data_IF_519144710560
#
_entry.id   IF_519144710560
#
_cell.length_a   1.000
_cell.length_b   1.000
_cell.length_c   1.000
_cell.angle_alpha   90.00
_cell.angle_beta   90.00
_cell.angle_gamma   90.00
#
_symmetry.space_group_name_H-M   'P 1'
#
loop_
_entity.id
_entity.type
_entity.pdbx_description
1 polymer ?
#
# COMPACT_ATOMS: atom_id res chain seq x y z
N UNK A 1 -17.05 -32.88 2.84
CA UNK A 1 -16.93 -32.52 3.95
C UNK A 1 -16.38 -30.91 3.80
N UNK A 2 -17.49 -29.74 3.23
CA UNK A 2 -17.17 -28.70 2.54
C UNK A 2 -15.74 -27.91 3.76
N UNK A 3 -15.37 -27.38 3.63
CA UNK A 3 -14.45 -26.38 3.83
C UNK A 3 -15.28 -25.40 4.29
N UNK A 4 -15.35 -25.35 6.01
CA UNK A 4 -15.64 -23.98 6.08
C UNK A 4 -14.65 -22.42 5.72
N UNK A 5 -14.83 -22.19 4.69
CA UNK A 5 -13.42 -21.12 5.04
C UNK A 5 -13.85 -19.80 6.12
N UNK A 6 -13.40 -19.50 7.35
CA UNK A 6 -13.53 -19.18 8.14
C UNK A 6 -13.62 -17.87 7.73
N UNK A 7 -14.31 -16.78 7.78
CA UNK A 7 -14.50 -15.03 7.14
C UNK A 7 -13.87 -14.65 8.56
N UNK A 8 -13.16 -14.35 8.32
CA UNK A 8 -11.91 -13.50 9.06
C UNK A 8 -12.50 -11.74 9.32
N UNK A 9 -13.60 -11.67 8.58
CA UNK A 9 -14.41 -10.25 8.52
C UNK A 9 -15.36 -10.46 9.42
N UNK A 10 -16.33 -11.31 9.35
CA UNK A 10 -17.14 -11.71 10.24
C UNK A 10 -16.88 -11.98 11.69
N UNK A 11 -15.80 -12.68 11.82
CA UNK A 11 -14.93 -13.20 13.27
C UNK A 11 -14.64 -12.08 13.66
N UNK A 12 -13.91 -11.24 13.35
CA UNK A 12 -13.32 -9.63 13.31
C UNK A 12 -14.88 -8.50 13.83
N UNK A 13 -15.78 -7.97 12.87
CA UNK A 13 -16.77 -8.06 13.89
C UNK A 13 -17.52 -8.06 14.68
N UNK A 14 -17.82 -9.62 15.06
CA UNK A 14 -18.35 -9.87 16.07
C UNK A 14 -17.42 -9.60 17.25
N UNK A 15 -16.35 -9.78 17.29
CA UNK A 15 -15.32 -9.42 18.59
C UNK A 15 -15.30 -7.90 18.87
N UNK A 16 -15.51 -7.00 17.82
CA UNK A 16 -15.12 -5.97 17.69
C UNK A 16 -17.00 -5.11 18.40
N UNK A 17 -18.00 -5.81 17.87
CA UNK A 17 -19.16 -5.58 18.72
C UNK A 17 -19.33 -5.86 19.56
N UNK A 18 -18.99 -7.26 20.69
CA UNK A 18 -18.65 -7.87 21.12
C UNK A 18 -18.22 -6.30 22.89
N UNK A 19 -17.30 -5.66 22.31
CA UNK A 19 -16.10 -4.88 23.08
C UNK A 19 -16.33 -3.15 22.65
N UNK A 20 -17.39 -3.36 21.64
CA UNK A 20 -17.64 -1.93 21.66
C UNK A 20 -19.16 -1.56 21.34
N UNK A 21 -19.61 -1.96 20.74
CA UNK A 21 -21.45 -1.75 20.65
C UNK A 21 -22.51 -0.83 21.71
N UNK A 22 -21.61 -1.89 23.01
CA UNK A 22 -22.58 -1.58 24.43
C UNK A 22 -21.81 -0.33 24.93
N UNK A 23 -20.33 -0.42 25.24
CA UNK A 23 -19.91 0.11 26.14
C UNK A 23 -19.21 1.22 25.41
N UNK A 24 -18.85 1.26 24.10
CA UNK A 24 -18.05 2.22 23.81
C UNK A 24 -19.13 2.53 22.26
N UNK A 25 -20.40 3.01 22.17
CA UNK A 25 -21.34 3.31 21.39
C UNK A 25 -20.77 3.74 19.96
N UNK A 26 -19.95 5.47 20.57
CA UNK A 26 -19.49 6.56 19.55
C UNK A 26 -18.30 5.75 18.72
N UNK A 27 -17.56 4.99 19.85
CA UNK A 27 -16.52 4.26 19.09
C UNK A 27 -17.19 2.94 17.99
N UNK A 28 -17.82 2.12 18.51
CA UNK A 28 -18.35 1.31 17.51
C UNK A 28 -19.04 2.03 16.40
N UNK A 29 -19.59 3.40 16.18
CA UNK A 29 -20.28 3.74 15.04
C UNK A 29 -18.71 4.23 13.80
N UNK A 30 -17.91 4.95 14.62
CA UNK A 30 -16.81 5.07 13.74
C UNK A 30 -16.35 3.97 13.67
N UNK A 31 -15.48 3.15 14.63
CA UNK A 31 -15.14 1.53 13.55
C UNK A 31 -16.01 0.74 12.73
N UNK A 32 -17.39 1.17 12.38
CA UNK A 32 -18.27 0.82 11.58
C UNK A 32 -17.84 1.36 10.47
N UNK A 33 -17.69 2.50 10.26
CA UNK A 33 -17.43 3.49 9.72
C UNK A 33 -15.91 3.11 8.87
N UNK A 34 -15.21 3.12 9.75
CA UNK A 34 -13.53 2.73 9.16
C UNK A 34 -13.43 1.22 8.44
N UNK A 35 -14.17 0.65 8.86
CA UNK A 35 -14.32 -1.01 8.00
C UNK A 35 -15.18 -0.92 6.73
N UNK A 36 -16.12 -0.19 6.69
CA UNK A 36 -16.65 0.17 5.28
C UNK A 36 -16.21 0.82 4.53
N UNK A 37 -15.32 2.12 4.87
CA UNK A 37 -13.84 2.81 4.14
C UNK A 37 -13.11 2.04 3.71
N UNK A 38 -12.76 1.29 4.47
CA UNK A 38 -11.70 0.23 4.32
C UNK A 38 -11.84 -0.98 3.23
N UNK A 39 -12.97 -1.14 3.36
CA UNK A 39 -13.75 -2.39 2.12
C UNK A 39 -13.34 -1.63 1.21
N UNK A 40 -14.13 -0.65 1.12
CA UNK A 40 -14.24 -0.15 -0.15
C UNK A 40 -12.70 0.43 -1.08
N UNK A 41 -11.62 1.02 -0.07
CA UNK A 41 -10.39 1.24 -0.60
C UNK A 41 -9.53 0.38 -0.96
N UNK A 42 -9.63 -1.08 0.07
CA UNK A 42 -8.78 -2.38 -0.11
C UNK A 42 -9.27 -3.15 -1.34
N UNK A 43 -10.59 -3.20 -1.68
CA UNK A 43 -11.10 -3.98 -2.80
C UNK A 43 -10.54 -3.09 -3.78
N UNK A 44 -10.36 -2.03 -4.04
CA UNK A 44 -10.02 -1.18 -5.20
C UNK A 44 -7.84 -0.99 -5.50
N UNK A 45 -7.17 -1.58 -4.05
CA UNK A 45 -6.18 -0.90 -4.18
C UNK A 45 -5.38 -2.51 -3.82
N UNK A 46 -6.14 -3.04 -2.93
CA UNK A 46 -5.03 -4.86 -2.59
C UNK A 46 -6.01 -5.56 -2.34
N UNK A 47 -7.27 -6.06 -3.56
CA UNK A 47 -7.73 -6.69 -3.46
C UNK A 47 -7.71 -8.48 -2.87
N UNK A 48 -5.90 -8.63 -3.27
CA UNK A 48 -5.49 -9.89 -2.35
C UNK A 48 -5.67 -9.86 -0.98
N UNK A 49 -5.95 -9.75 -0.71
CA UNK A 49 -5.53 -9.31 1.50
C UNK A 49 -6.69 -7.98 1.78
N UNK A 50 -7.72 -7.61 0.97
CA UNK A 50 -8.58 -6.86 1.39
C UNK A 50 -9.69 -7.05 2.85
N UNK A 51 -9.52 -8.26 3.02
CA UNK A 51 -10.44 -8.95 4.10
C UNK A 51 -9.44 -8.84 5.59
N UNK A 52 -8.38 -9.46 5.01
CA UNK A 52 -7.56 -8.64 6.12
C UNK A 52 -7.27 -7.30 6.94
N UNK A 53 -7.45 -6.42 6.15
CA UNK A 53 -7.51 -4.82 6.18
C UNK A 53 -8.87 -4.61 6.86
N UNK A 54 -10.15 -5.22 6.49
CA UNK A 54 -11.24 -4.95 6.91
C UNK A 54 -11.52 -5.74 8.26
N UNK A 55 -10.63 -6.55 7.89
CA UNK A 55 -10.81 -7.49 9.46
C UNK A 55 -9.92 -6.50 10.57
N UNK A 56 -8.40 -5.91 10.23
CA UNK A 56 -8.06 -5.13 10.80
C UNK A 56 -8.65 -3.68 11.15
N UNK A 57 -9.59 -3.27 10.27
CA UNK A 57 -10.01 -1.89 10.73
C UNK A 57 -11.43 -2.24 11.17
N UNK A 58 -11.94 -3.83 11.57
CA UNK A 58 -13.00 -3.65 12.61
C UNK A 58 -12.49 -3.80 14.04
N UNK A 59 -11.03 -4.39 13.71
CA UNK A 59 -10.22 -3.95 15.71
C UNK A 59 -9.23 -3.69 15.66
N UNK A 60 -9.11 -2.20 14.78
CA UNK A 60 -7.79 -1.30 15.19
C UNK A 60 -8.52 -0.53 16.67
N UNK A 61 -9.75 -0.23 17.24
CA UNK A 61 -10.27 0.45 18.17
C UNK A 61 -10.29 -0.56 19.45
N UNK A 62 -10.24 -1.57 19.30
CA UNK A 62 -10.70 -2.56 20.40
C UNK A 62 -10.22 -2.44 21.50
N UNK A 63 -8.84 -1.96 21.60
CA UNK A 63 -7.69 -1.66 22.79
C UNK A 63 -8.43 -0.62 23.55
N UNK A 64 -9.33 0.23 22.92
CA UNK A 64 -9.91 0.94 23.97
C UNK A 64 -11.25 0.82 24.96
N UNK A 65 -11.58 -0.84 24.83
CA UNK A 65 -12.47 -1.12 25.59
C UNK A 65 -12.10 -1.23 26.94
N UNK A 66 -12.77 -1.10 28.04
CA UNK A 66 -11.70 -0.76 29.32
C UNK A 66 -11.21 -2.04 30.16
N UNK A 67 -11.55 -2.99 29.79
CA UNK A 67 -10.94 -4.59 30.17
C UNK A 67 -10.13 -5.17 28.95
N UNK A 68 -9.20 -4.48 28.34
CA UNK A 68 -8.44 -4.68 27.37
C UNK A 68 -7.25 -3.62 27.83
N UNK A 69 -7.27 -2.82 28.83
CA UNK A 69 -6.20 -1.77 29.00
C UNK A 69 -5.20 -2.51 29.46
N UNK A 70 -3.96 -2.40 29.35
CA UNK A 70 -2.70 -3.32 29.70
C UNK A 70 -1.79 -2.07 29.83
N UNK A 71 -1.87 -1.01 28.91
CA UNK A 71 -0.67 -0.17 28.77
C UNK A 71 -1.00 1.00 28.63
N UNK A 72 -2.39 1.29 28.34
CA UNK A 72 -3.64 2.50 28.15
C UNK A 72 -3.24 3.27 26.98
N UNK A 73 -2.34 2.52 26.13
CA UNK A 73 -2.08 2.61 24.23
C UNK A 73 -3.40 1.72 23.68
N UNK A 74 -4.49 1.97 22.96
CA UNK A 74 -5.26 1.06 22.53
C UNK A 74 -4.57 0.44 21.32
N UNK A 75 -3.62 0.95 20.42
CA UNK A 75 -3.28 -0.15 19.82
C UNK A 75 -2.19 -1.27 20.20
N UNK A 76 -1.81 -1.05 21.25
CA UNK A 76 -0.78 -1.85 21.68
C UNK A 76 -2.01 -3.10 22.33
N UNK A 77 -2.91 -2.54 22.97
CA UNK A 77 -3.58 -3.06 24.05
C UNK A 77 -4.85 -4.17 23.26
N UNK A 78 -5.23 -3.26 21.95
CA UNK A 78 -5.76 -4.28 20.92
C UNK A 78 -4.79 -5.13 20.48
N UNK A 79 -3.84 -5.27 19.80
CA UNK A 79 -3.20 -6.17 19.41
C UNK A 79 -2.31 -7.45 20.37
N UNK A 80 -2.19 -6.79 21.70
CA UNK A 80 -2.08 -7.81 22.69
C UNK A 80 -3.21 -8.69 22.77
N UNK A 81 -4.53 -8.35 22.91
CA UNK A 81 -5.40 -8.87 22.86
C UNK A 81 -5.72 -9.80 21.82
N UNK A 82 -5.48 -9.49 20.80
CA UNK A 82 -5.97 -10.54 19.08
C UNK A 82 -4.85 -11.25 18.96
N UNK A 83 -3.69 -11.26 19.33
CA UNK A 83 -2.62 -11.84 19.32
C UNK A 83 -3.04 -13.03 20.22
N UNK A 84 -3.19 -12.63 21.42
CA UNK A 84 -3.67 -13.72 22.39
C UNK A 84 -4.67 -14.74 22.33
N UNK A 85 -5.77 -14.53 21.67
CA UNK A 85 -7.21 -14.68 21.97
C UNK A 85 -7.60 -15.36 20.63
N UNK A 86 -7.08 -14.64 19.70
CA UNK A 86 -7.72 -14.84 18.35
C UNK A 86 -6.88 -15.69 17.14
N UNK A 87 -6.93 -16.46 17.40
CA UNK A 87 -5.18 -17.47 16.64
C UNK A 87 -5.76 -16.94 15.41
N UNK A 88 -6.94 -17.32 14.45
CA UNK A 88 -7.26 -16.93 13.30
C UNK A 88 -7.25 -15.70 12.50
N UNK A 89 -7.19 -14.54 13.27
CA UNK A 89 -6.94 -12.91 13.49
C UNK A 89 -5.63 -12.77 13.72
N UNK A 90 -4.61 -13.52 13.32
CA UNK A 90 -3.13 -13.44 13.70
C UNK A 90 -2.52 -11.91 12.42
N UNK A 91 -3.02 -12.47 11.20
CA UNK A 91 -2.70 -11.11 10.43
C UNK A 91 -2.93 -9.95 10.46
N UNK A 92 -3.82 -9.68 11.13
CA UNK A 92 -4.74 -8.09 11.65
C UNK A 92 -3.77 -8.17 12.59
N UNK A 93 -2.47 -8.59 13.65
CA UNK A 93 -2.25 -7.76 14.92
C UNK A 93 -0.91 -6.96 14.30
N UNK A 94 -0.29 -6.67 13.05
CA UNK A 94 0.50 -5.76 13.41
C UNK A 94 0.29 -4.10 12.77
N UNK A 95 -1.02 -4.56 11.61
CA UNK A 95 -2.25 -3.84 11.62
C UNK A 95 -2.59 -2.96 12.27
N UNK A 96 -3.40 -3.53 13.11
CA UNK A 96 -4.03 -3.32 14.93
C UNK A 96 -2.85 -2.25 15.60
N UNK A 97 -1.31 -3.10 15.81
CA UNK A 97 -0.78 -2.70 16.77
C UNK A 97 -0.34 -0.75 15.82
N UNK A 98 0.74 -0.84 14.69
CA UNK A 98 0.67 0.17 13.88
C UNK A 98 -0.25 1.31 13.21
N UNK A 99 -1.34 0.99 13.54
CA UNK A 99 -2.39 1.86 12.96
C UNK A 99 -2.42 3.25 13.28
N UNK A 100 -2.58 4.34 12.28
CA UNK A 100 -2.99 5.59 12.37
C UNK A 100 -1.56 6.49 12.88
N UNK A 101 -0.94 5.84 12.55
CA UNK A 101 0.85 6.26 13.32
C UNK A 101 0.87 5.98 14.48
N UNK A 102 0.75 5.27 15.21
CA UNK A 102 0.55 4.55 16.22
C UNK A 102 1.93 5.09 16.76
N UNK A 103 3.07 4.49 16.60
CA UNK A 103 4.44 4.63 16.38
C UNK A 103 4.99 6.41 16.98
N UNK A 104 4.46 7.07 16.28
CA UNK A 104 4.72 8.59 16.59
C UNK A 104 3.93 8.50 18.48
N UNK A 105 2.85 8.26 18.60
CA UNK A 105 2.01 8.57 20.19
C UNK A 105 3.06 7.23 20.89
N UNK A 106 3.22 6.34 19.97
CA UNK A 106 4.00 5.16 21.34
C UNK A 106 5.77 6.14 21.84
N UNK A 107 5.95 6.70 21.03
CA UNK A 107 7.38 7.56 21.46
C UNK A 107 6.88 8.84 22.53
N UNK A 108 5.75 9.64 22.14
CA UNK A 108 5.11 10.33 23.17
C UNK A 108 4.82 10.09 24.29
N UNK A 109 4.47 8.45 24.44
CA UNK A 109 4.28 7.85 25.92
C UNK A 109 5.29 7.12 26.23
N UNK A 110 7.02 7.08 26.00
CA UNK A 110 7.55 6.50 25.64
C UNK A 110 7.06 4.57 25.73
N UNK A 111 6.57 4.31 24.84
CA UNK A 111 5.98 2.89 24.26
C UNK A 111 6.55 2.21 23.61
N UNK A 112 8.06 2.97 23.19
CA UNK A 112 8.60 2.48 21.78
C UNK A 112 9.07 0.81 21.25
N UNK A 113 9.21 0.26 22.99
CA UNK A 113 9.82 -1.02 23.61
C UNK A 113 8.65 -1.79 23.35
N UNK A 114 8.04 -1.51 23.81
CA UNK A 114 6.32 -2.48 23.91
C UNK A 114 6.03 -2.44 22.52
N UNK A 115 5.78 -1.54 21.75
CA UNK A 115 5.24 -1.43 20.16
C UNK A 115 6.15 -1.87 19.47
N UNK A 116 7.56 -2.43 19.54
CA UNK A 116 8.70 -3.07 18.99
C UNK A 116 8.76 -4.37 18.82
N UNK A 117 7.36 -5.49 20.16
CA UNK A 117 7.34 -6.99 20.16
C UNK A 117 6.12 -6.81 18.46
N UNK A 118 5.70 -5.87 18.03
CA UNK A 118 4.62 -6.47 16.64
C UNK A 118 5.66 -5.46 15.81
N UNK A 119 5.85 -6.08 14.54
CA UNK A 119 6.99 -5.83 13.80
C UNK A 119 5.66 -5.17 12.66
N UNK A 120 6.89 -3.33 12.29
CA UNK A 120 6.37 -3.15 11.17
C UNK A 120 5.61 -3.86 10.02
N UNK A 121 4.30 -3.74 9.23
CA UNK A 121 3.75 -4.21 8.59
C UNK A 121 4.75 -4.11 7.61
N UNK A 122 4.70 -5.21 6.72
CA UNK A 122 5.51 -5.41 5.42
C UNK A 122 5.06 -4.54 4.45
N UNK A 123 3.56 -5.24 4.68
CA UNK A 123 2.59 -4.87 3.50
C UNK A 123 2.04 -2.99 4.10
N UNK A 124 3.24 -2.62 3.24
CA UNK A 124 2.93 -1.02 3.73
C UNK A 124 1.91 -0.46 3.42
N UNK A 125 1.24 -0.61 2.22
CA UNK A 125 -0.09 -0.60 1.06
C UNK A 125 -1.23 -0.91 2.26
N UNK A 126 -1.60 -2.04 2.79
CA UNK A 126 -2.47 -2.58 3.55
C UNK A 126 -2.18 -1.75 5.04
N UNK A 127 -1.29 -1.13 5.84
CA UNK A 127 -1.67 -0.29 6.37
C UNK A 127 -1.82 1.21 6.09
N UNK A 128 -1.22 1.47 5.20
CA UNK A 128 -2.01 2.87 4.34
C UNK A 128 -3.15 2.88 4.14
N UNK A 129 -3.75 1.84 3.33
CA UNK A 129 -5.10 1.77 3.18
C UNK A 129 -5.94 1.46 4.60
N UNK A 130 -5.98 1.20 5.63
CA UNK A 130 -6.29 1.48 6.98
C UNK A 130 -6.31 2.46 7.85
N UNK A 131 -5.12 3.21 7.72
CA UNK A 131 -4.72 4.62 8.23
C UNK A 131 -5.93 5.49 7.21
N UNK A 132 -5.55 5.59 6.12
CA UNK A 132 -6.69 6.37 5.15
C UNK A 132 -7.98 6.06 5.50
N UNK A 133 -8.68 4.83 5.78
CA UNK A 133 -9.91 4.72 6.41
C UNK A 133 -10.27 5.11 7.70
N UNK A 134 -9.56 4.96 8.82
CA UNK A 134 -9.88 6.04 10.04
C UNK A 134 -9.74 7.67 9.49
N UNK A 135 -8.17 7.65 9.03
CA UNK A 135 -8.13 9.45 8.63
C UNK A 135 -9.36 9.76 7.80
N UNK A 136 -10.28 9.23 6.89
CA UNK A 136 -11.66 9.16 6.17
C UNK A 136 -12.80 9.39 7.14
N UNK A 137 -12.83 8.89 8.43
CA UNK A 137 -13.86 8.78 9.10
C UNK A 137 -14.02 9.22 10.22
N UNK A 138 -15.33 9.82 10.37
CA UNK A 138 -15.31 10.69 12.07
C UNK A 138 -15.71 9.64 12.91
N UNK A 139 -15.64 10.28 14.29
CA UNK A 139 -16.14 9.54 15.56
C UNK A 139 -17.60 9.18 15.23
N UNK A 140 -18.19 9.86 14.41
CA UNK A 140 -20.02 9.13 14.30
C UNK A 140 -20.28 8.25 13.23
N UNK A 141 -18.71 8.06 12.11
CA UNK A 141 -18.95 6.99 11.39
C UNK A 141 -19.02 7.69 9.85
N UNK A 142 -19.41 8.84 9.97
CA UNK A 142 -19.37 9.72 8.28
C UNK A 142 -18.20 9.82 7.40
N UNK A 143 -18.37 9.72 6.44
CA UNK A 143 -17.36 10.43 5.97
C UNK A 143 -16.85 11.40 5.99
N UNK A 144 -15.27 11.72 6.12
CA UNK A 144 -14.78 13.29 6.24
C UNK A 144 -13.38 13.57 5.28
N UNK A 145 -12.97 14.67 5.16
CA UNK A 145 -11.78 14.83 5.00
C UNK A 145 -10.40 14.63 5.90
N UNK A 146 -9.90 14.29 5.59
CA UNK A 146 -8.91 13.61 6.55
C UNK A 146 -8.04 15.28 7.28
N UNK A 147 -8.03 16.34 6.52
CA UNK A 147 -7.60 17.10 7.51
C UNK A 147 -8.61 17.98 8.38
N UNK A 148 -9.73 18.03 7.89
CA UNK A 148 -10.72 17.67 9.32
C UNK A 148 -10.36 16.95 10.01
N UNK A 149 -10.58 15.64 9.81
CA UNK A 149 -10.07 14.64 11.19
C UNK A 149 -9.02 15.44 11.87
N UNK A 150 -7.89 15.60 11.26
CA UNK A 150 -6.33 15.79 11.82
C UNK A 150 -7.06 17.05 12.60
N UNK A 151 -7.67 17.97 12.26
CA UNK A 151 -8.04 19.20 13.02
C UNK A 151 -8.62 19.04 14.28
N UNK A 152 -9.65 17.84 14.05
CA UNK A 152 -11.03 17.27 15.40
C UNK A 152 -10.02 17.04 16.54
N UNK A 153 -9.16 16.12 15.83
CA UNK A 153 -8.12 15.49 17.16
C UNK A 153 -7.40 16.61 17.97
N UNK A 154 -6.94 17.52 16.75
CA UNK A 154 -6.16 18.89 17.21
C UNK A 154 -7.12 19.60 18.63
N UNK A 155 -8.14 19.85 17.83
CA UNK A 155 -9.19 20.75 18.38
C UNK A 155 -9.68 19.52 20.17
N UNK A 156 -9.85 18.57 20.00
CA UNK A 156 -9.99 17.69 20.91
C UNK A 156 -9.24 17.54 22.18
N UNK A 157 -8.01 17.30 22.14
CA UNK A 157 -6.92 17.48 23.08
C UNK A 157 -5.94 18.24 23.15
N UNK A 158 -5.47 18.17 24.61
CA UNK A 158 -5.17 19.97 24.51
C UNK A 158 -3.11 19.50 24.42
N UNK A 159 -2.30 20.82 23.83
CA UNK A 159 -1.26 20.47 23.47
C UNK A 159 -0.26 19.79 24.22
N UNK A 160 0.12 19.48 25.37
CA UNK A 160 -0.23 18.80 26.34
C UNK A 160 0.07 17.29 26.61
N UNK A 161 -1.20 17.14 25.84
CA UNK A 161 -1.38 15.35 25.45
C UNK A 161 -0.39 14.67 24.23
N UNK A 162 -0.09 13.05 25.17
CA UNK A 162 0.66 12.82 23.98
C UNK A 162 -0.10 12.25 22.61
N UNK A 163 -1.06 12.62 22.47
CA UNK A 163 -1.97 12.33 21.01
C UNK A 163 -2.29 13.63 20.21
N UNK A 164 -2.09 14.66 21.27
CA UNK A 164 -1.75 16.23 20.00
C UNK A 164 -0.23 16.40 19.62
N UNK A 165 0.53 15.70 20.52
CA UNK A 165 1.94 15.86 20.30
C UNK A 165 2.19 14.80 18.88
N UNK A 166 1.32 13.60 19.13
CA UNK A 166 2.04 12.94 17.85
C UNK A 166 1.53 13.24 16.75
N UNK A 167 0.03 13.70 16.88
CA UNK A 167 -0.51 14.36 15.41
C UNK A 167 -0.70 15.26 14.98
N UNK A 168 0.20 16.16 15.87
CA UNK A 168 1.23 17.61 14.94
C UNK A 168 2.44 16.91 14.44
N UNK A 169 3.19 16.05 14.83
CA UNK A 169 4.00 15.41 13.85
C UNK A 169 4.04 13.91 12.75
N UNK A 170 2.73 13.58 12.76
CA UNK A 170 2.20 12.94 11.91
C UNK A 170 1.10 13.28 11.15
N UNK A 171 0.50 14.14 11.20
CA UNK A 171 -0.82 14.87 10.67
C UNK A 171 -0.51 14.64 9.18
N UNK A 172 0.45 15.92 8.50
CA UNK A 172 0.88 15.80 7.52
C UNK A 172 1.06 14.28 6.40
N UNK A 173 1.98 13.40 7.20
CA UNK A 173 1.97 12.38 6.32
C UNK A 173 0.50 11.25 6.60
N UNK A 174 -0.11 11.63 7.58
CA UNK A 174 -1.25 10.54 7.45
C UNK A 174 -2.37 11.11 6.73
N UNK A 175 -2.64 12.29 6.24
CA UNK A 175 -3.66 13.30 4.93
C UNK A 175 -2.52 13.05 3.76
N UNK A 176 -1.81 13.15 3.28
CA UNK A 176 -1.19 13.07 2.71
C UNK A 176 -0.81 11.33 2.12
N UNK A 177 -1.16 10.38 2.90
CA UNK A 177 -1.26 8.96 2.87
C UNK A 177 -2.83 8.67 1.94
N UNK A 178 -3.50 9.32 2.92
CA UNK A 178 -5.07 9.33 2.49
C UNK A 178 -5.81 9.66 1.16
N UNK A 179 -5.14 10.93 1.08
CA UNK A 179 -5.37 11.53 -0.30
C UNK A 179 -4.60 10.59 -1.14
N UNK A 180 -3.36 9.92 -1.03
CA UNK A 180 -2.76 9.00 -2.17
C UNK A 180 -4.12 7.94 -1.91
N UNK A 181 -4.26 7.05 -1.48
CA UNK A 181 -5.34 6.33 -1.52
C UNK A 181 -6.77 6.91 -1.86
N UNK A 182 -6.99 7.47 -1.46
CA UNK A 182 -8.65 8.18 -2.38
C UNK A 182 -8.69 8.66 -3.49
N UNK A 183 -7.38 9.03 -4.36
CA UNK A 183 -7.03 9.83 -5.45
C UNK A 183 -6.63 8.58 -6.47
N UNK A 184 -6.56 7.47 -5.69
CA UNK A 184 -5.59 6.16 -6.26
C UNK A 184 -7.06 5.38 -6.74
N UNK A 185 -7.94 4.78 -5.15
CA UNK A 185 -8.88 4.26 -5.27
C UNK A 185 -10.26 5.04 -6.22
N UNK A 186 -10.40 6.12 -6.51
CA UNK A 186 -11.11 7.03 -7.44
C UNK A 186 -10.60 6.82 -8.79
N UNK A 187 -9.22 7.05 -8.91
CA UNK A 187 -9.16 6.67 -10.86
C UNK A 187 -9.27 5.19 -11.13
N UNK A 188 -8.81 4.32 -9.40
CA UNK A 188 -9.01 3.00 -10.24
C UNK A 188 -10.89 2.54 -11.04
N UNK A 189 -11.52 3.39 -10.42
CA UNK A 189 -13.13 3.30 -10.39
C UNK A 189 -13.73 1.79 -10.14
N UNK A 190 -13.13 1.71 -8.86
CA UNK A 190 -13.89 -0.05 -8.35
C UNK A 190 -13.57 -1.19 -9.12
N UNK A 191 -12.78 -1.62 -10.01
CA UNK A 191 -13.36 -2.73 -10.35
C UNK A 191 -12.19 -3.95 -10.04
N UNK A 192 -13.00 -4.67 -9.57
CA UNK A 192 -11.90 -6.29 -9.27
C UNK A 192 -10.78 -6.59 -10.71
N UNK A 193 -9.96 -6.39 -9.83
CA UNK A 193 -8.72 -7.19 -10.36
C UNK A 193 -8.97 -8.55 -11.11
N UNK A 194 -8.82 -9.36 -12.23
CA UNK A 194 -9.55 -9.96 -12.95
C UNK A 194 -8.07 -11.38 -12.72
N UNK A 195 -6.84 -10.98 -12.94
CA UNK A 195 -5.69 -11.48 -12.82
C UNK A 195 -4.64 -11.09 -11.71
N UNK A 196 -3.21 -11.82 -11.79
CA UNK A 196 -2.34 -11.34 -10.94
C UNK A 196 -1.61 -10.23 -12.16
N UNK A 197 -0.74 -9.20 -10.89
CA UNK A 197 -0.37 -7.81 -11.52
C UNK A 197 1.11 -8.69 -12.03
N UNK A 198 1.46 -8.03 -13.28
CA UNK A 198 3.06 -8.62 -13.49
C UNK A 198 4.02 -7.73 -12.78
N UNK A 199 5.63 -7.73 -12.51
CA UNK A 199 6.46 -7.41 -11.68
C UNK A 199 6.36 -5.81 -12.47
N UNK A 200 6.56 -6.41 -13.83
CA UNK A 200 6.45 -5.48 -14.64
C UNK A 200 5.96 -5.09 -16.03
N UNK A 201 6.00 -4.45 -16.40
CA UNK A 201 4.83 -4.22 -18.04
C UNK A 201 5.77 -2.47 -18.49
N UNK A 202 6.22 -2.79 -20.08
CA UNK A 202 6.91 -2.16 -20.64
C UNK A 202 5.98 -1.36 -21.63
N UNK A 203 6.38 -0.60 -22.31
CA UNK A 203 5.38 -0.08 -23.68
C UNK A 203 6.51 0.90 -24.26
N UNK A 204 6.81 0.56 -25.69
CA UNK A 204 7.82 0.95 -26.27
C UNK A 204 7.29 2.15 -27.07
N UNK A 205 6.00 2.38 -27.50
CA UNK A 205 5.47 3.49 -27.87
C UNK A 205 4.33 3.56 -27.62
N UNK A 206 3.39 4.77 -27.73
CA UNK A 206 1.74 4.13 -27.97
C UNK A 206 1.49 3.50 -29.24
N UNK A 207 1.21 2.35 -28.76
CA UNK A 207 0.81 1.58 -29.52
C UNK A 207 0.16 0.29 -29.12
N UNK A 208 0.37 -0.88 -30.64
CA UNK A 208 0.16 -2.34 -30.21
C UNK A 208 1.26 -2.71 -29.15
N UNK A 209 2.37 -2.19 -29.24
CA UNK A 209 3.38 -3.11 -28.78
C UNK A 209 3.38 -2.91 -27.41
N UNK A 210 4.06 -4.30 -26.29
CA UNK A 210 3.94 -4.07 -25.12
C UNK A 210 5.06 -5.42 -24.21
N UNK A 211 5.48 -5.25 -23.33
CA UNK A 211 6.20 -6.51 -22.55
C UNK A 211 5.71 -6.61 -21.50
N UNK A 212 5.28 -7.39 -20.68
CA UNK A 212 4.84 -7.70 -19.61
C UNK A 212 5.38 -8.95 -18.67
N UNK A 213 6.23 -8.44 -17.32
CA UNK A 213 6.92 -9.92 -17.16
C UNK A 213 6.32 -10.25 -15.58
N UNK A 214 6.35 -11.62 -15.31
CA UNK A 214 6.04 -11.65 -13.99
C UNK A 214 7.15 -12.61 -13.80
N UNK A 215 7.24 -12.79 -12.28
CA UNK A 215 8.64 -13.49 -11.53
C UNK A 215 8.55 -13.39 -10.20
N UNK A 216 7.36 -13.80 -9.77
CA UNK A 216 6.91 -14.20 -8.47
C UNK A 216 7.83 -15.30 -7.68
N UNK A 217 8.09 -16.13 -8.25
CA UNK A 217 9.21 -17.29 -7.85
C UNK A 217 10.79 -17.07 -7.02
N UNK A 218 11.01 -15.66 -8.28
CA UNK A 218 12.53 -15.37 -8.41
C UNK A 218 13.31 -16.70 -8.96
N UNK A 219 12.64 -17.55 -9.74
CA UNK A 219 13.55 -18.68 -10.49
C UNK A 219 13.36 -18.81 -11.72
N UNK A 220 12.30 -18.30 -12.22
CA UNK A 220 11.12 -17.62 -13.81
C UNK A 220 10.90 -16.35 -13.85
N UNK A 221 10.94 -16.33 -15.42
CA UNK A 221 10.14 -14.97 -15.59
C UNK A 221 9.36 -15.46 -16.48
N UNK A 222 7.99 -15.63 -16.74
CA UNK A 222 6.91 -15.22 -17.52
C UNK A 222 7.07 -13.69 -17.83
N UNK A 223 6.73 -13.94 -19.60
CA UNK A 223 7.47 -12.55 -20.25
C UNK A 223 5.80 -13.31 -21.30
N UNK A 224 5.36 -11.86 -20.97
CA UNK A 224 3.95 -11.47 -22.40
C UNK A 224 4.82 -10.82 -23.28
N UNK A 225 4.45 -10.74 -24.46
CA UNK A 225 4.56 -9.76 -25.07
C UNK A 225 3.75 -9.02 -26.45
N UNK A 226 3.87 -7.85 -27.04
CA UNK A 226 3.08 -8.23 -28.88
C UNK A 226 3.86 -7.03 -29.45
N UNK A 227 4.35 -7.08 -30.65
CA UNK A 227 4.97 -6.47 -31.70
C UNK A 227 3.83 -5.77 -31.98
N UNK A 228 4.46 -4.82 -32.84
CA UNK A 228 3.76 -3.87 -33.76
C UNK A 228 2.94 -4.52 -35.13
N UNK A 229 3.73 -5.54 -35.44
CA UNK A 229 3.22 -6.42 -36.43
C UNK A 229 2.17 -7.37 -36.10
N UNK A 230 1.97 -7.53 -35.15
CA UNK A 230 1.07 -8.19 -34.38
C UNK A 230 0.13 -7.64 -33.40
N UNK A 231 -0.41 -6.08 -34.12
CA UNK A 231 -1.87 -5.28 -33.62
C UNK A 231 -2.89 -5.88 -33.62
N UNK A 232 -3.47 -7.09 -34.48
CA UNK A 232 -4.15 -8.02 -34.45
C UNK A 232 -4.56 -9.21 -33.75
N UNK A 233 -3.33 -9.37 -33.15
CA UNK A 233 -3.24 -11.09 -33.21
C UNK A 233 -3.22 -10.92 -31.35
N UNK A 234 -3.40 -12.36 -30.77
CA UNK A 234 -2.87 -12.12 -29.38
C UNK A 234 -1.50 -11.72 -28.96
N UNK A 235 -0.92 -11.67 -27.81
CA UNK A 235 0.34 -11.45 -27.72
C UNK A 235 1.06 -12.93 -27.40
N UNK A 236 2.15 -13.06 -27.45
CA UNK A 236 3.05 -14.11 -27.26
C UNK A 236 3.25 -14.52 -26.07
N UNK A 237 3.13 -15.64 -25.02
CA UNK A 237 3.90 -16.10 -24.30
C UNK A 237 5.52 -16.32 -23.89
N UNK A 238 6.48 -16.01 -23.28
CA UNK A 238 7.36 -16.85 -23.18
C UNK A 238 7.67 -17.27 -21.64
N UNK A 239 8.23 -18.62 -21.37
CA UNK A 239 8.74 -19.11 -20.03
C UNK A 239 10.37 -18.82 -20.28
N UNK A 240 10.82 -18.31 -19.24
CA UNK A 240 12.13 -18.11 -19.16
C UNK A 240 12.85 -19.11 -17.80
N UNK A 241 13.61 -20.10 -17.39
CA UNK A 241 14.01 -21.02 -16.21
C UNK A 241 15.64 -20.23 -16.09
N UNK A 242 15.96 -19.02 -15.20
CA UNK A 242 16.98 -19.22 -14.42
C UNK A 242 18.09 -19.59 -13.91
N UNK A 243 18.95 -20.50 -14.29
CA UNK A 243 20.00 -21.36 -13.76
C UNK A 243 20.00 -22.59 -13.98
N UNK A 244 20.33 -24.06 -13.88
CA UNK A 244 20.34 -25.15 -13.74
C UNK A 244 19.72 -25.51 -12.72
N UNK A 245 18.09 -25.17 -11.86
CA UNK A 245 17.90 -26.07 -11.03
C UNK A 245 17.53 -27.78 -11.08
N UNK A 246 18.52 -28.43 -10.89
CA UNK A 246 17.94 -30.16 -10.68
C UNK A 246 16.43 -30.39 -10.79
N UNK A 247 15.47 -30.70 -11.47
CA UNK A 247 14.73 -31.34 -11.36
C UNK A 247 13.69 -31.92 -10.18
N UNK A 248 15.04 -32.40 -9.15
CA UNK A 248 14.17 -32.83 -7.98
C UNK A 248 14.68 -32.01 -6.83
N UNK A 249 14.29 -30.56 -6.85
CA UNK A 249 14.35 -29.77 -5.88
C UNK A 249 12.84 -28.50 -6.49
N UNK A 250 12.07 -29.31 -6.89
CA UNK A 250 10.61 -28.13 -7.01
C UNK A 250 9.74 -28.51 -5.98
N UNK A 251 9.77 -27.55 -4.74
CA UNK A 251 8.87 -27.28 -3.91
C UNK A 251 7.37 -26.89 -4.65
N UNK A 252 6.50 -27.52 -4.01
CA UNK A 252 5.08 -27.61 -4.69
C UNK A 252 4.74 -26.29 -5.05
N UNK A 253 4.82 -25.37 -3.57
CA UNK A 253 4.83 -23.71 -3.83
C UNK A 253 5.09 -22.94 -4.63
N UNK A 254 6.25 -23.37 -5.14
CA UNK A 254 7.25 -22.73 -6.59
C UNK A 254 6.18 -23.03 -7.96
N UNK A 255 5.92 -24.12 -8.05
CA UNK A 255 5.15 -24.40 -8.84
C UNK A 255 3.94 -23.95 -9.38
N UNK A 256 3.24 -23.83 -7.97
CA UNK A 256 2.01 -23.30 -8.15
C UNK A 256 1.96 -22.09 -8.14
N UNK A 257 2.84 -21.13 -7.79
CA UNK A 257 3.51 -19.75 -8.25
C UNK A 257 3.66 -19.67 -9.51
N UNK A 258 4.45 -20.17 -10.71
CA UNK A 258 4.81 -20.53 -11.93
C UNK A 258 3.20 -20.99 -12.47
N UNK A 259 2.44 -21.71 -12.40
CA UNK A 259 1.42 -21.90 -12.67
C UNK A 259 0.43 -21.13 -12.61
N UNK A 260 0.72 -20.32 -11.64
CA UNK A 260 -0.48 -18.91 -11.71
C UNK A 260 0.22 -17.60 -12.67
N UNK A 261 1.45 -17.61 -12.48
CA UNK A 261 2.22 -16.54 -13.21
C UNK A 261 2.06 -16.92 -14.98
N UNK A 262 1.63 -18.08 -15.64
CA UNK A 262 1.50 -18.78 -16.96
C UNK A 262 0.26 -17.89 -17.00
N UNK A 263 -0.89 -18.48 -16.08
CA UNK A 263 -2.17 -17.98 -16.45
C UNK A 263 -2.38 -16.75 -16.38
N UNK A 264 -2.02 -16.01 -15.65
CA UNK A 264 -2.31 -14.27 -15.93
C UNK A 264 -1.57 -13.91 -17.00
N UNK A 265 -0.32 -14.49 -17.23
CA UNK A 265 -0.14 -13.67 -18.48
C UNK A 265 -0.25 -14.46 -19.89
N UNK A 266 -1.03 -15.44 -19.80
CA UNK A 266 -1.51 -16.19 -21.35
C UNK A 266 -3.16 -15.19 -20.90
N UNK A 267 -3.86 -15.15 -19.97
CA UNK A 267 -5.11 -14.03 -20.00
C UNK A 267 -4.75 -12.79 -20.60
N UNK A 268 -3.95 -12.15 -19.61
CA UNK A 268 -3.30 -10.91 -20.66
C UNK A 268 -2.82 -11.08 -21.85
N UNK A 269 -2.00 -11.60 -22.38
CA UNK A 269 -1.61 -11.58 -23.63
C UNK A 269 -2.89 -11.46 -24.70
N UNK A 270 -4.00 -12.41 -24.10
CA UNK A 270 -5.49 -12.96 -25.00
C UNK A 270 -6.13 -11.36 -25.11
N UNK A 271 -5.60 -10.81 -24.08
CA UNK A 271 -6.71 -9.29 -24.20
C UNK A 271 -7.99 -9.57 -23.14
N UNK A 272 -7.36 -9.97 -22.04
CA UNK A 272 -8.58 -10.11 -20.96
C UNK A 272 -8.45 -9.10 -20.59
N UNK A 273 -9.72 -9.06 -19.36
CA UNK A 273 -9.75 -7.11 -18.88
C UNK A 273 -8.64 -7.64 -17.49
N UNK A 274 -8.09 -6.80 -17.09
CA UNK A 274 -6.94 -6.66 -16.22
C UNK A 274 -7.09 -5.52 -15.38
N UNK A 275 -7.57 -4.34 -15.56
CA UNK A 275 -7.84 -2.88 -14.42
C UNK A 275 -6.49 -2.61 -13.58
N UNK A 276 -5.16 -3.37 -14.24
CA UNK A 276 -4.12 -3.45 -13.06
C UNK A 276 -3.91 -1.72 -13.18
N UNK A 277 -3.42 -1.16 -12.03
CA UNK A 277 -3.25 0.30 -11.97
C UNK A 277 -1.35 0.44 -12.17
N UNK A 278 -0.57 1.70 -12.54
CA UNK A 278 0.32 1.61 -12.59
C UNK A 278 0.64 3.25 -12.20
N UNK A 279 1.59 3.33 -11.13
CA UNK A 279 2.45 4.39 -10.46
C UNK A 279 3.26 5.13 -10.83
N UNK A 280 3.42 6.08 -11.00
CA UNK A 280 4.92 7.16 -11.01
C UNK A 280 4.91 7.88 -10.43
N UNK A 281 6.09 8.54 -9.98
CA UNK A 281 6.57 9.67 -8.46
C UNK A 281 7.43 10.09 -8.92
N UNK A 282 7.12 11.85 -8.86
CA UNK A 282 8.22 12.53 -9.16
C UNK A 282 8.39 13.30 -7.63
N UNK A 283 9.70 13.75 -7.54
CA UNK A 283 10.06 14.52 -6.71
C UNK A 283 9.42 16.07 -6.86
N UNK A 284 8.52 16.57 -5.75
CA UNK A 284 8.09 18.09 -5.93
C UNK A 284 9.19 19.23 -5.08
N UNK A 285 9.53 19.68 -5.77
CA UNK A 285 10.05 21.02 -5.14
C UNK A 285 9.51 21.59 -4.18
N UNK A 286 10.07 22.28 -3.05
CA UNK A 286 9.44 22.97 -1.74
C UNK A 286 8.72 24.26 -2.27
N UNK A 287 9.03 24.89 -3.20
CA UNK A 287 8.61 26.11 -4.16
C UNK A 287 7.19 25.33 -4.71
N UNK A 288 6.23 24.39 -4.93
CA UNK A 288 5.06 23.75 -5.15
C UNK A 288 5.26 23.97 -6.80
N UNK A 289 6.31 24.06 -7.57
CA UNK A 289 6.17 23.87 -8.96
C UNK A 289 5.51 22.55 -9.21
N UNK A 290 4.81 22.30 -10.29
CA UNK A 290 4.87 20.99 -10.95
C UNK A 290 6.25 20.30 -11.46
N UNK A 291 5.72 19.04 -11.56
CA UNK A 291 6.77 17.89 -11.89
C UNK A 291 7.89 18.49 -13.40
N UNK A 292 9.18 17.90 -12.84
CA UNK A 292 10.03 18.49 -13.99
C UNK A 292 10.15 17.62 -14.80
N UNK A 293 10.19 17.38 -16.49
CA UNK A 293 11.65 16.19 -16.45
C UNK A 293 12.95 16.39 -16.39
N UNK A 294 13.22 14.97 -16.01
CA UNK A 294 14.32 14.35 -14.99
C UNK A 294 13.96 14.91 -13.41
N UNK A 295 12.57 14.52 -13.02
CA UNK A 295 12.69 14.41 -11.47
C UNK A 295 12.12 13.12 -10.94
N UNK A 296 11.57 12.24 -12.34
CA UNK A 296 11.29 11.15 -11.98
C UNK A 296 12.00 10.17 -11.23
N UNK A 297 11.19 9.77 -9.85
CA UNK A 297 11.75 9.19 -8.71
C UNK A 297 11.68 7.75 -9.49
N UNK A 298 12.96 7.20 -10.10
CA UNK A 298 12.49 5.88 -10.78
C UNK A 298 12.97 4.73 -9.71
N UNK A 299 13.12 3.26 -9.65
CA UNK A 299 12.98 2.42 -9.22
C UNK A 299 14.07 1.40 -10.34
N UNK A 300 15.40 1.26 -9.74
CA UNK A 300 16.20 0.73 -10.45
C UNK A 300 15.78 -1.03 -10.23
N UNK A 301 15.34 -1.96 -11.56
CA UNK A 301 15.07 -3.16 -11.37
C UNK A 301 16.36 -3.84 -12.58
N UNK A 302 17.63 -3.44 -12.54
CA UNK A 302 18.78 -3.62 -13.27
C UNK A 302 18.26 -3.86 -14.90
N UNK A 303 17.57 -3.39 -15.74
CA UNK A 303 17.57 -3.63 -17.01
C UNK A 303 16.65 -1.84 -17.26
N UNK A 304 17.61 -1.11 -17.97
CA UNK A 304 16.63 0.09 -18.56
C UNK A 304 15.69 0.32 -18.97
N UNK A 305 15.55 1.02 -18.21
CA UNK A 305 13.56 1.46 -17.30
C UNK A 305 12.74 2.39 -18.72
N UNK A 306 11.28 1.54 -17.83
CA UNK A 306 10.40 2.77 -17.79
C UNK A 306 10.09 2.75 -16.88
N UNK A 307 9.91 3.80 -15.93
CA UNK A 307 9.86 4.05 -14.68
C UNK A 307 8.45 3.89 -14.09
N UNK A 308 8.09 2.85 -13.36
CA UNK A 308 6.45 2.41 -12.87
C UNK A 308 6.39 1.76 -11.53
N UNK A 309 5.65 2.39 -10.66
CA UNK A 309 5.69 1.57 -9.53
C UNK A 309 4.08 1.10 -9.65
N UNK A 310 4.10 -0.09 -8.35
CA UNK A 310 2.73 -0.47 -7.62
C UNK A 310 2.63 0.43 -6.47
N UNK A 311 1.19 0.29 -5.85
CA UNK A 311 0.79 1.04 -5.27
C UNK A 311 1.52 1.20 -4.05
N UNK A 312 1.89 0.01 -3.54
CA UNK A 312 2.94 -0.39 -2.13
C UNK A 312 4.20 0.59 -2.07
N UNK A 313 4.61 0.41 -4.27
CA UNK A 313 6.31 0.87 -3.74
C UNK A 313 6.04 2.55 -3.64
N UNK A 314 4.49 3.23 -4.33
CA UNK A 314 4.86 4.58 -3.82
C UNK A 314 4.39 4.56 -2.21
N UNK A 315 3.71 3.96 -1.30
CA UNK A 315 3.07 4.34 -0.25
C UNK A 315 4.83 3.88 0.88
N UNK A 316 5.16 3.25 -0.11
CA UNK A 316 6.87 3.36 0.64
C UNK A 316 8.08 4.41 0.33
N UNK A 317 7.39 4.82 -1.08
CA UNK A 317 8.18 6.25 -1.37
C UNK A 317 8.06 7.26 -0.92
N UNK A 318 6.89 6.99 -0.62
CA UNK A 318 6.14 8.49 -0.15
C UNK A 318 6.59 8.33 1.82
N UNK A 319 6.50 7.44 2.37
CA UNK A 319 7.33 7.44 4.16
C UNK A 319 8.84 7.52 4.10
N UNK A 320 9.17 7.18 3.22
CA UNK A 320 10.86 7.54 2.48
C UNK A 320 11.45 8.90 2.68
N UNK A 321 10.22 9.48 1.32
CA UNK A 321 10.56 10.63 0.93
C UNK A 321 10.12 12.02 2.55
N UNK A 322 8.93 11.51 2.85
CA UNK A 322 8.58 11.84 4.46
C UNK A 322 9.23 12.49 5.37
N UNK A 323 9.99 11.41 5.91
CA UNK A 323 11.46 11.23 6.70
C UNK A 323 12.31 12.26 6.19
N UNK A 324 13.08 12.81 5.32
CA UNK A 324 14.03 13.29 4.46
C UNK A 324 13.06 14.82 4.39
N UNK A 325 11.59 15.18 4.47
CA UNK A 325 11.12 16.63 4.53
C UNK A 325 10.58 16.60 3.01
N UNK A 326 10.59 15.79 2.25
CA UNK A 326 10.33 16.15 0.57
C UNK A 326 8.85 15.60 0.00
N UNK A 327 9.11 16.01 -0.58
CA UNK A 327 7.13 15.75 -1.30
C UNK A 327 7.12 14.63 -2.89
N UNK A 328 6.05 14.22 -2.64
CA UNK A 328 6.36 13.83 -4.04
C UNK A 328 5.02 14.11 -4.80
N UNK A 329 4.78 14.09 -5.96
CA UNK A 329 3.41 13.97 -6.97
C UNK A 329 3.11 12.16 -7.46
N UNK A 330 2.41 11.79 -7.26
CA UNK A 330 2.03 10.52 -7.77
C UNK A 330 0.76 10.95 -9.20
N UNK A 331 1.20 9.86 -10.02
CA UNK A 331 0.31 9.82 -11.22
C UNK A 331 0.28 8.60 -11.20
N UNK A 332 -1.47 8.29 -11.72
CA UNK A 332 -1.35 6.76 -12.18
C UNK A 332 -2.61 6.79 -13.39
N UNK A 333 -2.30 5.84 -14.09
CA UNK A 333 -3.01 5.15 -15.03
C UNK A 333 -3.64 3.80 -14.71
N UNK A 334 -4.61 3.55 -15.72
CA UNK A 334 -5.14 2.19 -15.25
C UNK A 334 -5.09 2.05 -16.64
N UNK A 335 -4.67 -0.22 -16.75
CA UNK A 335 -4.40 -0.82 -17.69
C UNK A 335 -5.25 -1.61 -17.86
N UNK A 336 -6.40 -1.57 -18.99
CA UNK A 336 -7.79 -1.97 -18.85
C UNK A 336 -8.06 -3.59 -19.67
N UNK A 337 -6.58 -3.58 -20.57
CA UNK A 337 -6.16 -4.50 -20.99
C UNK A 337 -4.27 -4.39 -21.47
N UNK A 338 -3.75 -5.14 -21.96
CA UNK A 338 -2.59 -4.58 -22.49
C UNK A 338 -2.53 -4.20 -23.83
N UNK A 339 -3.55 -3.66 -24.35
CA UNK A 339 -4.25 -3.07 -25.55
C UNK A 339 -4.75 -1.24 -25.19
N UNK A 340 -5.21 -1.29 -24.47
CA UNK A 340 -6.32 -0.39 -23.33
C UNK A 340 -5.24 0.17 -22.58
N UNK A 341 -4.58 1.08 -22.46
CA UNK A 341 -4.10 1.86 -21.50
C UNK A 341 -4.82 3.32 -21.46
N UNK A 342 -4.86 3.77 -20.29
CA UNK A 342 -5.56 5.20 -20.25
C UNK A 342 -3.83 6.06 -20.13
N UNK A 343 -4.48 7.07 -20.11
CA UNK A 343 -3.35 8.54 -20.34
C UNK A 343 -3.31 8.58 -18.66
N UNK A 344 -2.03 8.97 -18.38
CA UNK A 344 -1.62 9.80 -16.83
C UNK A 344 -2.44 11.06 -16.57
N UNK A 345 -2.77 10.66 -14.91
CA UNK A 345 -3.71 11.66 -13.94
C UNK A 345 -2.94 11.53 -13.14
N UNK A 346 -2.62 12.73 -12.50
CA UNK A 346 -2.48 13.38 -11.45
C UNK A 346 -3.21 12.96 -10.03
N UNK A 347 -2.80 12.49 -9.49
CA UNK A 347 -3.12 11.84 -7.96
C UNK A 347 -2.95 13.55 -6.91
N UNK A 348 -4.13 14.04 -5.92
CA UNK A 348 -3.62 14.71 -5.13
C UNK A 348 -2.87 15.03 -4.50
N UNK A 349 -2.13 16.20 -4.45
CA UNK A 349 -0.92 15.93 -3.54
C UNK A 349 -0.91 16.40 -2.14
N UNK A 350 -0.55 16.46 -0.93
CA UNK A 350 0.24 17.42 0.22
C UNK A 350 1.18 17.62 0.55
N UNK A 351 1.44 18.94 1.12
CA UNK A 351 2.72 19.54 1.19
C UNK A 351 4.02 18.79 2.54
N UNK A 352 4.59 18.00 2.81
CA UNK A 352 5.54 18.09 4.30
C UNK A 352 6.10 19.27 4.66
N UNK A 353 6.28 20.01 5.19
CA UNK A 353 7.00 20.91 5.61
C UNK A 353 8.40 20.73 6.13
N UNK A 354 8.04 19.66 6.43
CA UNK A 354 9.93 19.32 7.15
C UNK A 354 10.25 18.19 7.77
N UNK A 355 11.26 17.96 7.46
CA UNK A 355 11.67 16.11 8.24
C UNK A 355 11.07 15.16 9.66
N UNK A 356 9.92 14.20 8.44
CA UNK A 356 9.85 13.38 9.53
C UNK A 356 10.47 12.34 10.66
N UNK A 357 10.52 12.96 11.57
CA UNK A 357 11.10 11.58 12.78
C UNK A 357 10.37 10.18 12.79
N UNK A 358 10.70 9.29 12.04
CA UNK A 358 9.93 7.87 12.00
C UNK A 358 10.73 6.94 12.47
N UNK A 359 11.70 7.23 13.86
CA UNK A 359 12.60 6.49 14.72
C UNK A 359 12.00 5.43 15.18
N UNK A 360 10.56 5.14 15.29
CA UNK A 360 9.85 3.97 15.95
C UNK A 360 9.36 3.31 15.08
N UNK A 361 9.64 3.48 14.06
CA UNK A 361 9.29 2.33 12.67
C UNK A 361 10.09 1.71 12.14
N UNK A 362 10.50 0.87 13.26
CA UNK A 362 11.72 -0.43 12.22
C UNK A 362 11.16 -0.90 11.20
N UNK A 363 12.57 -1.34 10.67
CA UNK A 363 12.25 -1.79 9.28
C UNK A 363 11.34 -1.61 8.34
N UNK A 364 11.48 -0.11 8.00
CA UNK A 364 11.10 0.69 6.73
C UNK A 364 12.37 0.07 6.10
N UNK A 365 11.67 -0.44 4.62
CA UNK A 365 12.95 -1.10 3.88
C UNK A 365 13.74 0.24 3.53
N UNK A 366 14.96 0.06 3.18
CA UNK A 366 15.81 1.74 2.79
C UNK A 366 15.14 1.51 1.66
N UNK A 367 14.68 2.90 0.75
CA UNK A 367 14.57 3.80 0.13
C UNK A 367 15.66 2.44 -1.22
N UNK A 368 15.20 2.25 -2.18
CA UNK A 368 16.19 1.97 -2.89
C UNK A 368 16.87 3.42 -3.61
N UNK A 369 17.84 3.81 -2.97
CA UNK A 369 17.99 5.44 -3.08
C UNK A 369 18.78 5.36 -4.65
N UNK A 370 18.09 6.07 -5.77
CA UNK A 370 18.46 6.17 -7.44
C UNK A 370 19.01 6.90 -7.30
N UNK A 371 20.44 6.64 -7.31
CA UNK A 371 21.67 7.84 -7.88
C UNK A 371 21.03 7.99 -9.57
N UNK A 372 20.77 9.13 -9.96
CA UNK A 372 20.91 9.30 -11.42
C UNK A 372 22.47 8.74 -11.92
N UNK A 373 22.39 7.65 -12.87
CA UNK A 373 24.13 7.49 -13.21
C UNK A 373 24.55 8.80 -13.97
N UNK A 374 25.41 8.97 -14.09
CA UNK A 374 26.51 9.93 -14.29
C UNK A 374 26.46 9.90 -15.81
N UNK A 375 26.07 10.98 -16.34
CA UNK A 375 25.54 11.14 -18.15
C UNK A 375 27.02 10.68 -18.74
N UNK A 376 26.71 10.07 -20.01
CA UNK A 376 27.58 9.84 -20.82
C UNK A 376 28.79 11.04 -20.74
N UNK A 377 30.02 10.46 -20.54
CA UNK A 377 31.07 11.35 -20.57
C UNK A 377 32.13 11.32 -22.08
N UNK A 378 31.71 12.29 -23.20
CA UNK A 378 31.48 12.54 -24.20
C UNK A 378 33.55 12.50 -24.28
N UNK A 379 34.09 11.77 -25.27
CA UNK A 379 35.94 11.75 -25.29
C UNK A 379 35.80 12.97 -26.20
N UNK A 380 36.08 14.25 -25.31
CA UNK A 380 36.62 15.42 -26.47
C UNK A 380 37.31 15.03 -27.47
N UNK A 381 37.34 15.36 -28.27
CA UNK A 381 38.14 15.33 -29.61
C UNK A 381 39.51 16.09 -29.26
N UNK A 382 40.38 15.04 -29.27
CA UNK A 382 41.62 16.37 -29.36
C UNK A 382 42.15 15.84 -30.87
N UNK A 383 42.50 17.10 -31.54
CA UNK A 383 42.76 17.35 -32.76
C UNK A 383 44.32 16.39 -33.40
#
# INVERSE_FOLDING_TARGET
MGHNSFDIVDTARELAEGFLADALPRRWAHTTGVAAMAKRLASALEPAHADTVVAAAWLHDVGYAPELAETGFHPIDGAAYVSRTAPDLWSTVNLVAHHTGAAFEAHERGLDGELAHYHFPVDIDELAILNAADMCTSPDGALIDPQVRVNEILDRYPPDSPVYRAITRSGPLLIAQARLALGAAEAAEYRERCVNVPERVEYVEPGPSWRAVWTADHRSIVTATRTAAQATSPGVVEIRFDGPTPMSEWEPDAADLLDADVRAATEAASGGQLNWHEYRAYELPPDGRGPQPGTELCVPAEWDSLSTFHFDDIARLQLDMAAQGRSIQVQQRTIATLSNVSEWRDIPIMFIDGPLDLRGLKDIPAPTILTTPPGPTHPRNQN
#
